data_IF_152410102146
#
_entry.id   IF_152410102146
#
_cell.length_a   1.000
_cell.length_b   1.000
_cell.length_c   1.000
_cell.angle_alpha   90.00
_cell.angle_beta   90.00
_cell.angle_gamma   90.00
#
_symmetry.space_group_name_H-M   'P 1'
#
loop_
_entity.id
_entity.type
_entity.pdbx_description
1 polymer ?
#
# COMPACT_ATOMS: atom_id res chain seq x y z
N UNK A 1 -43.25 -64.23 28.29
CA UNK A 1 -43.20 -64.16 27.21
C UNK A 1 -42.94 -62.58 26.99
N UNK A 2 -41.78 -62.10 26.10
CA UNK A 2 -41.19 -61.56 25.68
C UNK A 2 -41.52 -59.68 25.89
N UNK A 3 -40.91 -58.62 26.38
CA UNK A 3 -40.65 -57.22 26.46
C UNK A 3 -39.45 -57.81 25.72
N UNK A 4 -39.77 -56.52 24.03
CA UNK A 4 -38.28 -56.84 23.37
C UNK A 4 -39.20 -55.21 23.32
N UNK A 5 -37.73 -54.12 23.58
CA UNK A 5 -37.82 -53.19 23.29
C UNK A 5 -37.28 -52.54 21.89
N UNK A 6 -37.91 -51.98 20.58
CA UNK A 6 -36.99 -52.14 19.82
C UNK A 6 -36.14 -50.23 19.68
N UNK A 7 -34.53 -50.94 19.97
CA UNK A 7 -33.66 -49.91 19.93
C UNK A 7 -33.82 -49.06 18.57
N UNK A 8 -34.11 -47.90 18.74
CA UNK A 8 -34.32 -46.94 17.35
C UNK A 8 -32.76 -46.32 18.10
N UNK A 9 -32.00 -46.40 16.47
CA UNK A 9 -30.71 -45.81 17.02
C UNK A 9 -31.04 -44.10 17.21
N UNK A 10 -30.47 -43.59 18.52
CA UNK A 10 -30.55 -42.34 18.43
C UNK A 10 -29.61 -41.08 17.55
N UNK A 11 -29.73 -40.30 16.82
CA UNK A 11 -29.31 -39.49 15.98
C UNK A 11 -28.25 -38.83 16.76
N UNK A 12 -26.87 -39.28 16.88
CA UNK A 12 -25.99 -38.25 17.54
C UNK A 12 -26.02 -36.93 17.30
N UNK A 13 -26.83 -36.45 18.25
CA UNK A 13 -26.41 -34.87 18.28
C UNK A 13 -24.56 -34.88 18.70
N UNK A 14 -24.39 -33.86 17.13
CA UNK A 14 -22.56 -33.76 17.88
C UNK A 14 -22.08 -32.83 19.07
N UNK A 15 -21.61 -33.49 19.44
CA UNK A 15 -21.23 -32.99 20.75
C UNK A 15 -20.42 -31.27 20.46
N UNK A 16 -20.74 -30.61 21.16
CA UNK A 16 -20.44 -29.00 21.16
C UNK A 16 -19.18 -28.78 21.16
N UNK A 17 -17.82 -29.82 20.91
CA UNK A 17 -16.82 -28.99 20.79
C UNK A 17 -15.52 -29.94 19.65
N UNK A 18 -16.53 -29.95 18.53
CA UNK A 18 -15.79 -30.82 17.77
C UNK A 18 -15.69 -29.12 16.44
N UNK A 19 -16.59 -28.08 16.33
CA UNK A 19 -16.28 -27.11 15.38
C UNK A 19 -15.43 -26.15 15.16
N UNK A 20 -14.34 -26.17 15.82
CA UNK A 20 -13.27 -25.41 15.72
C UNK A 20 -12.08 -25.56 14.73
N UNK A 21 -11.82 -27.35 14.53
CA UNK A 21 -10.91 -27.36 13.89
C UNK A 21 -11.63 -27.38 11.95
N UNK A 22 -12.60 -28.14 11.53
CA UNK A 22 -13.32 -27.62 9.96
C UNK A 22 -12.81 -26.25 9.70
N UNK A 23 -13.78 -25.08 10.46
CA UNK A 23 -13.18 -23.56 10.45
C UNK A 23 -11.27 -23.08 10.17
N UNK A 24 -10.76 -23.64 10.46
CA UNK A 24 -9.06 -23.97 10.88
C UNK A 24 -8.91 -24.28 9.46
N UNK A 25 -8.94 -25.47 9.04
CA UNK A 25 -8.61 -25.94 7.79
C UNK A 25 -9.67 -25.64 6.66
N UNK A 26 -10.66 -25.40 6.63
CA UNK A 26 -10.86 -24.06 5.69
C UNK A 26 -10.57 -22.73 5.16
N UNK A 27 -9.62 -22.02 6.64
CA UNK A 27 -9.17 -20.64 6.55
C UNK A 27 -8.11 -21.73 5.41
N UNK A 28 -7.17 -22.26 6.10
CA UNK A 28 -5.60 -22.70 5.61
C UNK A 28 -6.13 -23.09 4.37
N UNK A 29 -6.47 -23.88 3.55
CA UNK A 29 -7.02 -24.13 2.06
C UNK A 29 -7.20 -22.75 1.46
N UNK A 30 -8.08 -21.90 1.99
CA UNK A 30 -8.59 -20.75 1.14
C UNK A 30 -7.09 -19.87 1.18
N UNK A 31 -6.37 -19.44 2.47
CA UNK A 31 -5.18 -18.73 2.15
C UNK A 31 -4.33 -19.52 1.39
N UNK A 32 -3.87 -20.96 1.22
CA UNK A 32 -2.87 -21.45 0.28
C UNK A 32 -3.80 -21.03 -1.00
N UNK A 33 -4.80 -21.45 -1.57
CA UNK A 33 -5.60 -21.31 -2.68
C UNK A 33 -5.43 -19.38 -3.23
N UNK A 34 -5.43 -18.68 -1.98
CA UNK A 34 -5.26 -16.92 -2.32
C UNK A 34 -3.99 -17.61 -2.67
N UNK A 35 -2.71 -17.62 -2.03
CA UNK A 35 -1.18 -17.37 -2.45
C UNK A 35 -0.95 -18.15 -4.00
N UNK A 36 -1.18 -19.19 -4.21
CA UNK A 36 -1.32 -19.54 -5.58
C UNK A 36 -2.21 -19.17 -6.26
N UNK A 37 -3.34 -18.59 -5.96
CA UNK A 37 -3.87 -17.85 -7.31
C UNK A 37 -2.75 -16.09 -7.79
N UNK A 38 -2.19 -15.87 -6.38
CA UNK A 38 -1.32 -14.25 -6.59
C UNK A 38 -0.17 -14.83 -7.28
N UNK A 39 0.56 -16.23 -7.50
CA UNK A 39 1.78 -16.56 -7.98
C UNK A 39 1.53 -17.03 -9.41
N UNK A 40 0.37 -17.28 -9.59
CA UNK A 40 -0.21 -17.65 -11.24
C UNK A 40 -0.75 -16.13 -12.21
N UNK A 41 -1.20 -15.18 -11.15
CA UNK A 41 -1.92 -14.32 -11.90
C UNK A 41 -1.16 -13.33 -12.51
N UNK A 42 0.07 -12.41 -11.73
CA UNK A 42 0.38 -11.45 -11.83
C UNK A 42 1.95 -11.26 -10.62
N UNK A 43 3.06 -11.38 -11.70
CA UNK A 43 4.12 -10.85 -11.12
C UNK A 43 4.47 -9.64 -10.11
N UNK A 44 4.02 -9.61 -9.05
CA UNK A 44 4.04 -8.44 -8.48
C UNK A 44 5.61 -8.27 -7.65
N UNK A 45 5.69 -6.70 -7.86
CA UNK A 45 7.07 -6.33 -7.07
C UNK A 45 7.10 -6.69 -5.89
N UNK A 46 8.44 -6.85 -5.27
CA UNK A 46 8.76 -7.31 -3.91
C UNK A 46 8.44 -6.98 -2.99
N UNK A 47 7.89 -5.62 -2.80
CA UNK A 47 7.04 -4.96 -1.68
C UNK A 47 6.00 -5.02 -1.99
N UNK A 48 5.00 -4.99 -3.06
CA UNK A 48 3.84 -5.13 -3.63
C UNK A 48 3.35 -6.44 -3.19
N UNK A 49 4.41 -7.17 -3.10
CA UNK A 49 4.15 -8.47 -2.93
C UNK A 49 4.24 -9.37 -1.25
N UNK A 50 4.88 -8.38 -0.83
CA UNK A 50 5.36 -8.43 0.80
C UNK A 50 3.78 -8.03 2.13
N UNK A 51 3.44 -6.87 0.77
CA UNK A 51 2.38 -6.24 1.99
C UNK A 51 1.51 -7.35 1.37
N UNK A 52 0.73 -7.80 0.33
CA UNK A 52 -0.14 -8.62 -0.38
C UNK A 52 -0.22 -9.64 0.23
N UNK A 53 0.64 -10.34 0.47
CA UNK A 53 0.87 -11.89 1.54
C UNK A 53 0.42 -11.53 3.30
N UNK A 54 0.96 -10.12 3.69
CA UNK A 54 0.37 -9.82 5.03
C UNK A 54 -1.58 -9.64 5.13
N UNK A 55 -1.78 -9.38 3.92
CA UNK A 55 -3.14 -8.81 3.65
C UNK A 55 -4.10 -10.28 3.41
N UNK A 56 -3.41 -11.35 2.89
CA UNK A 56 -4.19 -12.50 2.45
C UNK A 56 -4.52 -13.20 3.88
N UNK A 57 -2.93 -13.46 4.78
CA UNK A 57 -2.48 -14.19 5.58
C UNK A 57 -3.09 -13.37 7.01
N UNK A 58 -3.83 -12.19 6.92
CA UNK A 58 -4.95 -11.52 7.83
C UNK A 58 -6.19 -11.36 7.75
N UNK A 59 -6.54 -11.31 6.58
CA UNK A 59 -7.79 -11.93 6.34
C UNK A 59 -8.83 -13.37 6.36
N UNK A 60 -9.91 -11.90 6.75
CA UNK A 60 -10.84 -13.26 6.78
C UNK A 60 -11.38 -14.11 5.90
N UNK A 61 -11.47 -13.58 4.53
CA UNK A 61 -11.30 -13.46 3.20
C UNK A 61 -10.04 -13.91 2.04
N UNK A 62 -9.49 -14.68 2.20
CA UNK A 62 -7.86 -14.53 1.54
C UNK A 62 -8.01 -14.70 0.51
N UNK A 63 -8.75 -15.13 -0.07
CA UNK A 63 -9.10 -15.24 -1.81
C UNK A 63 -9.76 -14.22 -2.58
N UNK A 64 -11.09 -13.71 -1.96
CA UNK A 64 -11.49 -12.62 -2.06
C UNK A 64 -10.52 -11.31 -1.70
N UNK A 65 -9.59 -11.30 -0.83
CA UNK A 65 -8.79 -9.96 -1.04
C UNK A 65 -7.32 -10.73 -1.80
N UNK A 66 -6.96 -11.66 -2.73
CA UNK A 66 -6.25 -11.95 -3.35
C UNK A 66 -6.54 -11.16 -4.87
N UNK A 67 -8.08 -11.64 -5.28
CA UNK A 67 -8.74 -10.96 -6.51
C UNK A 67 -8.29 -9.74 -6.49
N UNK A 68 -8.40 -9.27 -5.40
CA UNK A 68 -9.28 -7.65 -5.11
C UNK A 68 -7.72 -7.22 -5.53
N UNK A 69 -6.60 -7.56 -5.13
CA UNK A 69 -4.74 -7.06 -5.09
C UNK A 69 -4.59 -7.04 -7.12
N UNK A 70 -5.15 -8.23 -6.99
CA UNK A 70 -4.48 -8.93 -8.53
C UNK A 70 -5.50 -7.74 -9.88
N UNK A 71 -6.64 -7.82 -9.43
CA UNK A 71 -7.54 -6.70 -9.90
C UNK A 71 -7.45 -5.32 -10.05
N UNK A 72 -7.03 -4.65 -8.87
CA UNK A 72 -6.45 -3.38 -8.58
C UNK A 72 -5.05 -2.94 -9.73
N UNK A 73 -3.79 -4.23 -8.97
CA UNK A 73 -2.76 -4.22 -10.21
C UNK A 73 -2.88 -4.51 -11.17
N UNK A 74 -3.67 -5.05 -12.02
CA UNK A 74 -4.28 -5.46 -13.51
C UNK A 74 -4.60 -4.22 -13.72
N UNK A 75 -5.85 -3.47 -13.39
CA UNK A 75 -6.42 -2.16 -13.64
C UNK A 75 -5.43 -1.33 -13.68
N UNK A 76 -4.30 -0.81 -12.62
CA UNK A 76 -3.11 -0.12 -12.07
C UNK A 76 -2.16 -0.35 -13.75
N UNK A 77 -1.64 -1.91 -13.89
CA UNK A 77 -1.11 -2.15 -15.59
C UNK A 77 -1.97 -1.77 -16.50
N UNK A 78 -2.92 -2.13 -16.21
CA UNK A 78 -3.94 -1.58 -17.73
C UNK A 78 -3.92 -0.48 -18.21
N UNK A 79 -3.51 0.57 -17.13
CA UNK A 79 -3.40 2.21 -17.36
C UNK A 79 -1.91 1.71 -18.16
N UNK A 80 -1.01 0.75 -18.09
CA UNK A 80 0.27 1.12 -18.65
C UNK A 80 1.00 0.14 -19.51
N UNK A 81 -0.18 0.37 -20.86
CA UNK A 81 0.76 0.52 -22.43
C UNK A 81 1.11 2.10 -22.22
N UNK A 82 1.26 2.88 -21.51
CA UNK A 82 2.15 3.91 -21.06
C UNK A 82 2.27 4.53 -19.68
N UNK A 83 3.02 3.28 -18.50
CA UNK A 83 3.01 3.85 -17.12
C UNK A 83 4.27 3.78 -16.89
N UNK A 84 5.07 5.07 -15.99
CA UNK A 84 4.62 5.94 -15.72
C UNK A 84 4.44 7.48 -15.90
N UNK A 85 3.48 7.76 -16.15
CA UNK A 85 3.50 9.50 -16.21
C UNK A 85 2.33 9.88 -15.03
N UNK A 86 3.71 10.47 -14.12
CA UNK A 86 3.55 10.60 -12.67
C UNK A 86 3.50 12.43 -12.45
N UNK A 87 3.28 13.14 -13.52
CA UNK A 87 3.01 14.66 -13.32
C UNK A 87 4.11 15.53 -12.61
N UNK A 88 4.89 15.16 -13.15
CA UNK A 88 6.46 14.80 -12.75
C UNK A 88 6.87 15.52 -10.95
N UNK A 89 8.24 14.66 -11.10
CA UNK A 89 8.73 15.64 -10.05
C UNK A 89 9.61 17.07 -10.42
N UNK A 90 9.75 17.14 -12.07
CA UNK A 90 10.18 18.16 -12.30
C UNK A 90 9.05 19.12 -12.36
N UNK A 91 7.81 18.69 -12.56
CA UNK A 91 6.87 19.40 -12.57
C UNK A 91 6.49 20.13 -11.35
N UNK A 92 6.32 19.47 -10.25
CA UNK A 92 6.88 20.00 -8.55
C UNK A 92 8.09 20.91 -8.66
N UNK A 93 9.04 20.65 -9.50
CA UNK A 93 10.19 21.43 -9.50
C UNK A 93 9.90 23.06 -10.25
N UNK A 94 9.01 22.70 -11.12
CA UNK A 94 8.38 24.31 -11.93
C UNK A 94 7.59 24.54 -11.49
N UNK A 95 6.69 24.13 -10.52
CA UNK A 95 5.79 24.74 -9.92
C UNK A 95 6.30 25.34 -8.62
N UNK A 96 7.11 24.77 -8.18
CA UNK A 96 8.09 24.64 -6.63
C UNK A 96 8.96 26.61 -7.27
N UNK A 97 10.00 26.45 -8.34
CA UNK A 97 10.25 27.60 -8.73
C UNK A 97 9.59 28.75 -9.14
N UNK A 98 8.67 28.59 -10.03
CA UNK A 98 7.25 29.68 -10.00
C UNK A 98 7.05 30.55 -9.14
N UNK A 99 6.92 29.45 -7.74
CA UNK A 99 6.15 30.17 -6.53
C UNK A 99 7.25 30.86 -5.64
N UNK A 100 8.67 30.39 -5.56
CA UNK A 100 9.30 30.47 -4.55
C UNK A 100 10.74 31.19 -5.29
N UNK A 101 10.95 31.46 -6.57
CA UNK A 101 11.51 31.75 -7.46
C UNK A 101 13.29 30.63 -7.15
N UNK A 102 13.42 30.11 -6.68
CA UNK A 102 14.57 28.81 -5.95
C UNK A 102 13.90 27.81 -5.12
N UNK A 103 14.31 26.64 -4.96
CA UNK A 103 14.08 25.55 -4.15
C UNK A 103 15.44 25.30 -3.53
N UNK A 104 15.07 25.53 -2.15
CA UNK A 104 15.97 24.97 -1.43
C UNK A 104 15.45 24.04 -0.24
N UNK A 105 16.18 24.04 1.07
CA UNK A 105 16.07 22.89 2.17
C UNK A 105 14.92 23.63 2.96
N UNK A 106 14.24 22.27 3.23
CA UNK A 106 14.03 21.18 3.23
C UNK A 106 12.90 20.63 1.70
N UNK A 107 12.64 21.16 0.97
CA UNK A 107 11.73 20.71 -0.10
C UNK A 107 12.71 20.03 -1.24
N UNK A 108 13.90 20.70 -1.11
CA UNK A 108 15.33 19.55 -2.32
C UNK A 108 15.23 18.06 -1.58
N UNK A 109 15.21 18.22 -0.61
CA UNK A 109 15.53 16.47 -0.02
C UNK A 109 14.70 15.89 0.04
N UNK A 110 13.50 16.51 0.17
CA UNK A 110 11.75 15.94 -0.12
C UNK A 110 12.30 15.43 -1.88
N UNK A 111 12.09 16.24 -2.56
CA UNK A 111 12.02 16.03 -3.95
C UNK A 111 12.94 14.51 -4.61
N UNK A 112 13.76 14.32 -3.80
CA UNK A 112 15.02 13.69 -4.10
C UNK A 112 14.45 12.22 -3.37
N UNK A 113 13.80 12.24 -2.32
CA UNK A 113 13.45 11.27 -1.64
C UNK A 113 11.56 10.52 -2.45
N UNK A 114 11.12 11.74 -3.14
CA UNK A 114 10.15 11.39 -3.96
C UNK A 114 10.45 11.09 -5.29
N UNK A 115 11.49 11.38 -6.13
CA UNK A 115 12.39 11.07 -6.60
C UNK A 115 12.51 9.02 -6.27
N UNK A 116 13.21 8.86 -5.76
CA UNK A 116 13.69 7.32 -5.31
C UNK A 116 12.23 6.58 -5.32
N UNK A 117 11.06 7.31 -4.26
CA UNK A 117 10.12 6.61 -4.17
C UNK A 117 9.37 5.76 -5.78
N UNK A 118 9.56 7.22 -6.65
CA UNK A 118 8.61 6.62 -7.90
C UNK A 118 9.70 5.88 -8.77
N UNK A 119 10.74 5.46 -8.52
CA UNK A 119 11.32 4.35 -8.87
C UNK A 119 11.71 3.17 -8.47
N UNK A 120 10.78 3.02 -6.78
CA UNK A 120 10.90 2.00 -6.31
C UNK A 120 8.92 1.43 -6.00
N UNK A 121 8.67 2.05 -7.07
CA UNK A 121 6.92 1.68 -7.88
C UNK A 121 6.11 2.15 -6.55
N UNK A 122 6.42 3.28 -6.26
CA UNK A 122 5.25 4.07 -5.11
C UNK A 122 3.76 4.09 -5.56
N UNK A 123 2.70 4.39 -5.10
CA UNK A 123 1.40 4.36 -5.60
C UNK A 123 1.08 5.84 -5.64
N UNK A 124 0.16 5.82 -6.70
CA UNK A 124 -0.26 7.59 -7.40
C UNK A 124 -0.73 8.03 -5.89
N UNK A 125 -1.45 7.39 -4.54
CA UNK A 125 -2.18 7.88 -3.57
C UNK A 125 -0.58 8.14 -2.62
N UNK A 126 -0.07 7.65 -2.47
CA UNK A 126 1.23 8.43 -2.00
C UNK A 126 2.16 9.13 -2.25
N UNK A 127 2.30 9.36 -3.61
CA UNK A 127 2.96 10.71 -4.79
C UNK A 127 2.42 11.69 -3.86
N UNK A 128 0.94 11.38 -4.27
CA UNK A 128 -0.06 13.15 -3.88
C UNK A 128 -0.07 13.19 -2.66
N UNK A 129 0.52 12.65 -1.49
CA UNK A 129 0.37 12.70 -0.10
C UNK A 129 1.60 13.13 -0.20
N UNK A 130 2.79 12.73 -0.50
CA UNK A 130 4.45 13.48 -0.56
C UNK A 130 4.33 14.82 -1.27
N UNK A 131 3.61 14.83 -2.50
CA UNK A 131 3.40 16.21 -3.34
C UNK A 131 2.63 17.16 -2.79
N UNK A 132 1.66 17.07 -1.98
CA UNK A 132 0.76 18.12 -1.16
C UNK A 132 1.46 18.43 -0.22
N UNK A 133 2.24 17.80 0.61
CA UNK A 133 3.76 17.98 2.08
C UNK A 133 4.62 18.72 1.44
N UNK A 134 5.04 18.29 0.20
CA UNK A 134 6.18 19.62 -0.32
C UNK A 134 5.62 20.56 -1.00
N UNK A 135 4.43 21.30 -1.31
CA UNK A 135 3.65 22.49 -1.90
C UNK A 135 3.62 23.19 -0.70
N UNK A 136 3.09 22.48 0.42
CA UNK A 136 2.38 22.85 1.63
C UNK A 136 4.14 23.55 2.64
N UNK A 137 4.87 23.08 2.46
CA UNK A 137 6.27 23.78 2.88
C UNK A 137 6.62 25.06 2.60
N UNK A 138 7.05 26.07 4.17
CA UNK A 138 7.15 27.47 3.71
C UNK A 138 8.59 26.96 3.16
N UNK A 139 8.92 28.31 2.06
CA UNK A 139 10.61 28.36 1.66
C UNK A 139 11.39 28.78 2.67
N UNK A 140 12.58 28.01 3.45
CA UNK A 140 13.85 28.25 4.35
C UNK A 140 14.95 29.26 3.74
N UNK A 141 14.69 30.60 4.18
CA UNK A 141 15.86 31.13 3.11
C UNK A 141 17.34 30.11 3.85
N UNK A 142 18.14 30.03 2.63
CA UNK A 142 19.42 29.80 3.08
C UNK A 142 19.92 30.65 4.38
N UNK A 143 20.63 29.98 5.30
CA UNK A 143 21.39 30.53 6.39
C UNK A 143 22.59 31.44 5.59
N UNK A 144 22.82 31.72 4.37
CA UNK A 144 23.73 32.42 4.32
C UNK A 144 22.87 33.70 3.74
N UNK A 145 22.02 33.89 3.18
CA UNK A 145 21.07 34.45 2.71
C UNK A 145 20.36 35.69 4.10
N UNK A 146 19.99 34.59 5.30
CA UNK A 146 19.19 35.41 6.05
C UNK A 146 20.84 36.00 7.02
N UNK A 147 22.13 35.78 7.13
CA UNK A 147 22.96 36.51 7.43
C UNK A 147 22.86 37.52 6.98
N UNK A 148 23.53 37.16 5.35
CA UNK A 148 23.22 38.67 4.34
C UNK A 148 22.55 39.80 4.63
N UNK A 149 20.84 39.17 4.99
CA UNK A 149 19.81 40.27 5.02
C UNK A 149 19.69 40.41 6.61
N UNK A 150 20.59 40.01 7.61
CA UNK A 150 20.53 40.71 9.27
C UNK A 150 21.84 41.55 8.75
N UNK A 151 22.64 41.23 8.18
CA UNK A 151 24.27 42.23 7.75
C UNK A 151 23.49 43.36 7.09
N UNK A 152 22.66 43.58 6.09
CA UNK A 152 22.20 44.61 5.16
C UNK A 152 21.24 45.30 6.27
N UNK A 153 20.00 44.56 7.32
CA UNK A 153 19.49 45.98 8.05
C UNK A 153 20.29 46.18 9.75
N UNK A 154 21.41 45.65 9.65
CA UNK A 154 22.36 46.26 10.27
C UNK A 154 22.67 47.87 9.93
N UNK A 155 23.14 47.89 8.36
CA UNK A 155 24.21 48.59 8.50
C UNK A 155 23.10 49.71 7.18
N UNK A 156 21.47 49.64 7.75
CA UNK A 156 20.81 50.57 7.34
C UNK A 156 19.58 50.88 8.20
#
# INVERSE_FOLDING_TARGET
>A
MNKNVKNMPLKSIPSRGQVTTSKSRQRKRSEQRALEYLDTSVQLPPIARRDALKVIRNSHRPLHQAKQIILRFKEDDFRGVGAPDFSDVQELKVKLLRRDGAIFQPQLGMLNKLDVMIHRRCTRAEFKQYAGVICSMPQALPKEMLKAEAEFQRNF
#
